data_IF_240102063355
#
_entry.id   IF_240102063355
#
_cell.length_a   1.000
_cell.length_b   1.000
_cell.length_c   1.000
_cell.angle_alpha   90.00
_cell.angle_beta   90.00
_cell.angle_gamma   90.00
#
_symmetry.space_group_name_H-M   'P 1'
#
loop_
_entity.id
_entity.type
_entity.pdbx_description
1 polymer ?
#
# COMPACT_ATOMS: atom_id res chain seq x y z
N UNK A 1 18.90 7.67 -8.65
CA UNK A 1 17.14 7.47 -8.56
C UNK A 1 16.46 8.79 -8.10
N UNK A 2 15.43 9.51 -8.55
CA UNK A 2 14.83 10.63 -8.05
C UNK A 2 14.12 10.12 -7.23
N UNK A 3 14.39 10.34 -6.02
CA UNK A 3 13.50 10.18 -4.92
C UNK A 3 12.19 11.24 -5.01
N UNK A 4 10.67 10.60 -4.78
CA UNK A 4 9.72 10.80 -4.55
C UNK A 4 8.61 11.33 -3.40
N UNK A 5 9.02 12.65 -2.44
CA UNK A 5 8.46 12.44 -1.58
C UNK A 5 6.76 12.52 -1.66
N UNK A 6 6.23 12.05 -0.74
CA UNK A 6 4.91 11.93 -0.89
C UNK A 6 4.40 12.06 1.05
N UNK A 7 3.53 13.03 0.69
CA UNK A 7 2.98 13.15 2.08
C UNK A 7 1.44 12.94 1.93
N UNK A 8 1.18 12.07 3.13
CA UNK A 8 -0.19 11.18 3.27
C UNK A 8 -0.79 11.79 4.19
N UNK A 9 -2.09 12.45 4.39
CA UNK A 9 -2.41 12.88 5.44
C UNK A 9 -3.64 11.78 6.24
N UNK A 10 -3.37 11.27 7.09
CA UNK A 10 -4.16 10.49 7.87
C UNK A 10 -4.88 11.38 9.07
N UNK A 11 -6.09 10.50 9.13
CA UNK A 11 -6.64 10.64 10.62
C UNK A 11 -6.33 9.91 11.85
N UNK A 12 -6.55 10.32 13.30
CA UNK A 12 -5.43 9.89 14.57
C UNK A 12 -6.25 8.06 14.33
N UNK A 13 -7.23 7.80 13.87
CA UNK A 13 -7.29 6.72 13.85
C UNK A 13 -7.01 5.57 13.04
N UNK A 14 -6.39 6.15 11.82
CA UNK A 14 -5.64 5.60 10.91
C UNK A 14 -3.95 5.81 11.20
N UNK A 15 -3.58 7.23 11.75
CA UNK A 15 -2.37 6.69 12.19
C UNK A 15 -1.95 5.31 13.30
N UNK A 16 -3.04 5.78 14.67
CA UNK A 16 -3.06 4.54 15.71
C UNK A 16 -3.04 3.04 15.11
N UNK A 17 -4.06 2.70 13.96
CA UNK A 17 -3.67 1.60 12.97
C UNK A 17 -2.24 0.92 12.52
N UNK A 18 -1.83 1.86 11.66
CA UNK A 18 -0.44 1.74 11.07
C UNK A 18 0.72 1.50 12.22
N UNK A 19 0.64 2.22 13.06
CA UNK A 19 1.64 2.34 14.26
C UNK A 19 1.53 1.06 15.21
N UNK A 20 0.17 0.28 15.20
CA UNK A 20 -0.33 -1.11 15.70
C UNK A 20 0.76 -1.93 15.33
N UNK A 21 0.01 -1.93 13.37
CA UNK A 21 0.72 -2.81 12.44
C UNK A 21 1.98 -3.02 12.13
N UNK A 22 3.07 -2.04 12.70
CA UNK A 22 4.28 -1.38 12.75
C UNK A 22 4.54 -2.42 14.08
N UNK A 23 4.32 -2.32 15.02
CA UNK A 23 4.82 -2.87 15.97
C UNK A 23 4.04 -4.14 16.38
N UNK A 24 3.26 -4.99 15.89
CA UNK A 24 2.85 -6.43 15.41
C UNK A 24 4.42 -7.10 14.43
N UNK A 25 5.18 -6.33 14.07
CA UNK A 25 6.05 -6.73 13.32
C UNK A 25 6.05 -6.87 11.50
N UNK A 26 4.40 -6.42 11.25
CA UNK A 26 4.45 -6.76 9.72
C UNK A 26 5.70 -5.68 8.85
N UNK A 27 5.86 -4.21 9.30
CA UNK A 27 7.12 -3.70 8.46
C UNK A 27 7.91 -3.54 9.53
N UNK A 28 9.37 -3.07 9.35
CA UNK A 28 10.21 -2.52 10.30
C UNK A 28 9.67 -0.82 10.68
N UNK A 29 9.25 -0.32 9.76
CA UNK A 29 8.38 1.55 9.45
C UNK A 29 7.26 1.30 9.37
N UNK A 30 6.81 2.42 9.26
CA UNK A 30 5.36 3.34 8.72
C UNK A 30 5.98 3.00 7.07
N UNK A 31 6.85 3.57 6.96
CA UNK A 31 7.61 3.87 5.32
C UNK A 31 7.10 2.60 4.47
N UNK A 32 8.08 1.82 5.19
CA UNK A 32 8.02 0.27 4.37
C UNK A 32 6.78 -0.04 4.25
N UNK A 33 5.75 -0.03 5.34
CA UNK A 33 4.52 -0.53 5.57
C UNK A 33 3.62 -0.14 4.46
N UNK A 34 3.56 1.72 4.20
CA UNK A 34 3.01 2.23 2.88
C UNK A 34 3.44 1.75 1.99
N UNK A 35 4.84 1.25 1.85
CA UNK A 35 5.29 0.65 -0.05
C UNK A 35 4.92 -0.45 0.34
N UNK A 36 4.65 -1.43 1.48
CA UNK A 36 4.07 -2.68 0.70
C UNK A 36 2.81 -2.91 0.33
N UNK A 37 2.14 -1.71 1.13
CA UNK A 37 0.47 -1.75 1.15
C UNK A 37 0.53 -1.36 -0.53
N UNK A 38 1.07 -0.23 -0.84
CA UNK A 38 0.97 0.43 -2.26
C UNK A 38 1.57 -0.34 -3.25
N UNK A 39 2.03 -1.59 -3.37
CA UNK A 39 2.50 -2.57 -4.13
C UNK A 39 1.67 -3.43 -4.34
N UNK A 40 1.23 -4.09 -3.35
CA UNK A 40 0.09 -5.34 -2.89
C UNK A 40 -1.12 -4.48 -3.69
N UNK A 41 -1.79 -3.30 -3.82
CA UNK A 41 -2.51 -2.98 -4.64
C UNK A 41 -2.32 -2.58 -5.63
N UNK A 42 -1.04 -2.60 -5.97
CA UNK A 42 -0.70 -1.89 -7.66
C UNK A 42 -0.87 -3.36 -8.13
N UNK A 43 -0.63 -4.37 -7.80
CA UNK A 43 -0.50 -5.68 -8.35
C UNK A 43 -1.86 -6.67 -7.80
N UNK A 44 -2.60 -6.55 -7.22
CA UNK A 44 -4.07 -6.65 -6.92
C UNK A 44 -5.33 -6.19 -8.53
N UNK A 45 -4.71 -4.44 -8.40
CA UNK A 45 -5.43 -4.09 -9.76
C UNK A 45 -5.05 -4.13 -11.09
N UNK A 46 -3.24 -4.48 -11.05
CA UNK A 46 -3.12 -4.66 -12.51
C UNK A 46 -4.23 -6.25 -12.66
N UNK A 47 -3.47 -7.47 -11.84
CA UNK A 47 -4.83 -8.47 -11.59
C UNK A 47 -5.89 -7.99 -12.56
N UNK A 48 -6.66 -7.59 -11.93
CA UNK A 48 -8.30 -6.98 -11.57
C UNK A 48 -8.53 -6.29 -12.94
N UNK A 49 -7.33 -6.03 -13.84
CA UNK A 49 -7.20 -5.54 -14.92
C UNK A 49 -7.15 -6.64 -16.11
N UNK A 50 -6.25 -7.04 -16.06
CA UNK A 50 -5.79 -8.44 -16.78
C UNK A 50 -7.33 -9.03 -17.08
N UNK A 51 -7.79 -9.61 -15.46
CA UNK A 51 -8.96 -10.58 -15.68
C UNK A 51 -10.15 -9.89 -16.45
N UNK A 52 -10.16 -8.61 -16.66
CA UNK A 52 -11.35 -8.23 -17.28
C UNK A 52 -11.14 -7.57 -18.92
N UNK A 53 -9.67 -8.04 -19.34
CA UNK A 53 -9.85 -7.98 -20.72
C UNK A 53 -9.59 -9.37 -21.17
N UNK A 54 -9.57 -10.03 -21.00
CA UNK A 54 -9.84 -11.84 -20.83
C UNK A 54 -10.90 -12.26 -20.65
N UNK A 55 -12.66 -11.16 -20.89
CA UNK A 55 -13.63 -11.81 -20.87
C UNK A 55 -14.03 -11.24 -21.57
N UNK A 56 -13.70 -9.92 -22.55
CA UNK A 56 -14.12 -9.05 -23.56
C UNK A 56 -14.11 -9.63 -24.60
N UNK A 57 -13.42 -10.77 -24.76
CA UNK A 57 -13.21 -11.53 -26.20
C UNK A 57 -13.77 -12.69 -26.41
#
# INVERSE_FOLDING_TARGET
>A
MKERVVVLRLNQQQLELIDRTVQAGVAPDREALVRLALREYSDQRRKAVASKASNDE
#
